data_IF_216812317743
#
_entry.id   IF_216812317743
#
_cell.length_a   1.000
_cell.length_b   1.000
_cell.length_c   1.000
_cell.angle_alpha   90.00
_cell.angle_beta   90.00
_cell.angle_gamma   90.00
#
_symmetry.space_group_name_H-M   'P 1'
#
loop_
_entity.id
_entity.type
_entity.pdbx_description
1 polymer ?
#
# COMPACT_ATOMS: atom_id res chain seq x y z
N UNK A 1 30.76 14.20 1.03
CA UNK A 1 29.63 15.68 1.96
C UNK A 1 28.37 14.90 2.31
N UNK A 2 28.14 14.43 3.91
CA UNK A 2 26.22 14.56 3.84
C UNK A 2 25.85 15.18 3.61
N UNK A 3 24.62 15.35 2.69
CA UNK A 3 23.49 15.74 2.86
C UNK A 3 22.85 16.56 3.62
N UNK A 4 22.71 17.84 4.13
CA UNK A 4 22.11 18.58 4.47
C UNK A 4 21.01 17.63 5.68
N UNK A 5 19.86 16.95 4.97
CA UNK A 5 19.15 16.02 5.13
C UNK A 5 20.12 15.03 6.76
N UNK A 6 20.97 14.34 5.94
CA UNK A 6 21.64 13.05 6.58
C UNK A 6 22.07 13.89 8.07
N UNK A 7 22.73 15.09 8.06
CA UNK A 7 22.93 15.90 9.20
C UNK A 7 22.12 15.69 10.11
N UNK A 8 20.96 16.66 9.61
CA UNK A 8 19.56 16.98 10.08
C UNK A 8 18.69 15.46 10.75
N UNK A 9 18.84 14.52 10.24
CA UNK A 9 18.39 13.46 10.83
C UNK A 9 19.49 12.51 11.74
N UNK A 10 20.54 12.82 11.84
CA UNK A 10 21.53 12.26 12.75
C UNK A 10 21.22 13.46 13.79
N UNK A 11 20.97 14.41 13.86
CA UNK A 11 20.67 15.46 15.30
C UNK A 11 19.40 15.03 15.99
N UNK A 12 18.59 14.71 15.25
CA UNK A 12 17.27 14.35 16.23
C UNK A 12 17.42 12.58 16.63
N UNK A 13 18.08 11.83 15.77
CA UNK A 13 18.64 10.55 16.21
C UNK A 13 19.08 10.38 17.21
N UNK A 14 20.00 11.57 17.91
CA UNK A 14 20.53 11.31 18.76
C UNK A 14 20.11 12.08 20.10
N UNK A 15 19.05 12.65 19.88
CA UNK A 15 17.91 13.48 21.27
C UNK A 15 16.87 12.23 21.48
N UNK A 16 16.50 10.71 21.13
CA UNK A 16 15.77 10.15 20.98
C UNK A 16 16.31 8.93 21.56
N UNK A 17 15.40 8.73 23.11
CA UNK A 17 15.72 7.21 23.64
C UNK A 17 16.00 5.99 22.89
N UNK A 18 16.86 5.69 23.76
CA UNK A 18 17.98 4.30 22.84
C UNK A 18 16.52 3.08 22.47
N UNK A 19 15.20 2.71 23.02
CA UNK A 19 14.29 2.57 22.90
C UNK A 19 13.63 2.86 20.72
N UNK A 20 13.66 4.45 21.03
CA UNK A 20 13.37 4.62 19.66
C UNK A 20 13.92 4.77 18.80
N UNK A 21 15.75 4.91 19.15
CA UNK A 21 16.35 4.72 18.15
C UNK A 21 16.58 3.32 17.35
N UNK A 22 16.59 2.52 18.48
CA UNK A 22 16.02 1.06 17.71
C UNK A 22 15.07 0.85 16.65
N UNK A 23 13.85 1.45 16.65
CA UNK A 23 12.77 1.80 16.22
C UNK A 23 13.09 2.29 14.40
N UNK A 24 13.76 3.35 14.93
CA UNK A 24 14.39 3.85 13.73
C UNK A 24 15.21 3.25 12.75
N UNK A 25 16.43 2.40 13.56
CA UNK A 25 17.30 1.65 12.45
C UNK A 25 16.75 0.36 12.05
N UNK A 26 15.50 -0.32 12.38
CA UNK A 26 14.39 -1.64 11.72
C UNK A 26 14.17 -0.32 10.60
N UNK A 27 13.13 0.64 11.38
CA UNK A 27 12.48 1.46 9.80
C UNK A 27 13.81 1.45 8.60
N UNK A 28 14.93 2.20 8.92
CA UNK A 28 15.69 2.20 8.22
C UNK A 28 16.46 1.39 7.11
N UNK A 29 16.52 0.07 7.80
CA UNK A 29 17.01 -0.83 7.12
C UNK A 29 15.63 -1.58 6.65
N UNK A 30 14.47 -1.69 6.96
CA UNK A 30 13.65 -2.10 6.17
C UNK A 30 13.76 -1.05 4.94
N UNK A 31 13.49 0.10 4.52
CA UNK A 31 13.87 0.92 3.51
C UNK A 31 14.95 0.88 2.86
N UNK A 32 16.35 0.15 3.18
CA UNK A 32 17.42 -0.27 2.36
C UNK A 32 17.68 -1.53 2.00
N UNK A 33 16.62 -2.25 2.64
CA UNK A 33 16.08 -3.56 2.22
C UNK A 33 14.48 -3.94 1.00
N UNK A 34 13.86 -3.00 1.63
CA UNK A 34 12.74 -2.53 0.83
C UNK A 34 13.34 -1.98 -1.11
N UNK A 35 14.31 -2.99 -1.74
CA UNK A 35 13.61 -2.60 -3.04
C UNK A 35 12.28 -2.63 -3.26
N UNK A 36 11.39 -2.02 -3.39
CA UNK A 36 10.38 -2.14 -4.19
C UNK A 36 10.32 -2.66 -5.40
N UNK A 37 10.44 -4.13 -5.37
CA UNK A 37 10.42 -4.83 -6.55
C UNK A 37 8.97 -5.47 -6.77
N UNK A 38 8.60 -4.39 -7.59
CA UNK A 38 7.29 -5.22 -8.27
C UNK A 38 7.15 -6.95 -8.69
N UNK A 39 5.95 -7.13 -8.26
CA UNK A 39 5.45 -8.55 -8.64
C UNK A 39 5.75 -8.75 -10.34
N UNK A 40 6.09 -9.20 -10.68
CA UNK A 40 5.94 -9.31 -12.40
C UNK A 40 4.36 -9.55 -12.68
N UNK A 41 3.87 -9.15 -13.77
CA UNK A 41 2.36 -9.15 -14.14
C UNK A 41 2.07 -10.57 -14.14
N UNK A 42 3.04 -11.27 -14.92
CA UNK A 42 3.10 -13.02 -15.35
C UNK A 42 2.66 -13.80 -14.38
N UNK A 43 3.43 -13.42 -12.67
CA UNK A 43 2.72 -13.93 -11.60
C UNK A 43 1.53 -13.74 -10.83
N UNK A 44 0.79 -12.79 -11.50
CA UNK A 44 -0.32 -12.45 -11.26
C UNK A 44 -1.70 -13.47 -12.02
N UNK A 45 -1.15 -13.34 -13.07
CA UNK A 45 -1.84 -14.74 -13.37
C UNK A 45 -2.58 -15.98 -13.12
N UNK A 46 -2.37 -16.09 -12.52
CA UNK A 46 -2.61 -17.02 -11.42
C UNK A 46 -4.12 -16.68 -10.66
N UNK A 47 -4.38 -15.19 -10.43
CA UNK A 47 -5.69 -14.84 -9.95
C UNK A 47 -6.50 -14.45 -11.52
N UNK A 48 -6.04 -14.54 -12.38
CA UNK A 48 -6.80 -14.52 -14.02
C UNK A 48 -8.18 -15.41 -13.76
N UNK A 49 -9.84 -14.79 -13.55
CA UNK A 49 -10.74 -15.77 -13.45
C UNK A 49 -10.96 -16.64 -12.06
N UNK A 50 -10.17 -16.26 -10.95
CA UNK A 50 -10.45 -16.74 -9.98
C UNK A 50 -11.47 -16.56 -8.75
N UNK A 51 -11.92 -15.52 -9.44
CA UNK A 51 -13.16 -15.16 -8.04
C UNK A 51 -14.38 -16.20 -8.52
N UNK A 52 -14.94 -16.81 -7.80
CA UNK A 52 -15.87 -18.16 -7.49
C UNK A 52 -17.42 -17.14 -8.34
N UNK A 53 -18.23 -18.30 -9.11
CA UNK A 53 -19.34 -17.61 -9.43
C UNK A 53 -20.17 -16.86 -8.07
N UNK A 54 -20.23 -17.54 -7.01
CA UNK A 54 -21.18 -16.94 -5.63
C UNK A 54 -20.42 -15.67 -5.34
N UNK A 55 -19.20 -15.48 -5.62
CA UNK A 55 -18.45 -13.76 -5.25
C UNK A 55 -18.99 -13.03 -6.36
N UNK A 56 -18.97 -13.10 -7.40
CA UNK A 56 -19.42 -13.05 -8.70
C UNK A 56 -21.15 -12.17 -8.31
N UNK A 57 -21.82 -12.80 -8.27
CA UNK A 57 -23.27 -12.96 -7.84
C UNK A 57 -23.59 -11.98 -6.37
N UNK A 58 -22.48 -12.18 -5.54
CA UNK A 58 -22.50 -10.51 -4.44
C UNK A 58 -22.06 -9.97 -5.10
N UNK A 59 -21.09 -9.33 -5.52
CA UNK A 59 -20.45 -8.19 -6.57
C UNK A 59 -21.64 -7.80 -7.36
N UNK A 60 -22.47 -8.39 -8.13
CA UNK A 60 -23.29 -7.59 -8.91
C UNK A 60 -24.49 -7.49 -7.99
N UNK A 61 -25.41 -7.80 -6.86
CA UNK A 61 -26.31 -7.82 -6.60
C UNK A 61 -25.81 -6.37 -5.62
N UNK A 62 -24.38 -6.63 -4.72
CA UNK A 62 -24.16 -5.25 -3.84
C UNK A 62 -23.73 -4.01 -5.37
N UNK A 63 -24.16 -4.07 -6.59
CA UNK A 63 -23.77 -2.93 -7.08
C UNK A 63 -24.82 -2.66 -7.75
N UNK A 64 -26.07 -3.41 -8.13
CA UNK A 64 -27.56 -2.92 -8.07
C UNK A 64 -28.52 -2.14 -7.06
N UNK A 65 -27.62 -3.14 -5.70
CA UNK A 65 -28.22 -2.71 -4.70
C UNK A 65 -28.08 -0.67 -4.08
N UNK A 66 -26.80 -0.98 -4.48
CA UNK A 66 -26.00 0.54 -4.10
C UNK A 66 -25.61 1.39 -5.05
N UNK A 67 -26.03 0.94 -6.52
CA UNK A 67 -26.18 2.05 -7.73
C UNK A 67 -27.67 3.05 -7.85
N UNK A 68 -27.22 4.39 -7.34
CA UNK A 68 -28.19 5.14 -7.58
C UNK A 68 -28.67 4.79 -9.02
N UNK A 69 -30.13 4.76 -8.88
CA UNK A 69 -30.82 4.94 -10.45
C UNK A 69 -30.63 5.87 -11.33
N UNK A 70 -29.52 6.16 -12.66
CA UNK A 70 -30.09 6.62 -13.18
C UNK A 70 -31.31 7.18 -13.87
N UNK A 71 -32.46 8.42 -13.28
CA UNK A 71 -33.41 8.03 -14.50
C UNK A 71 -32.58 9.31 -15.54
N UNK A 72 -32.82 8.32 -17.04
CA UNK A 72 -33.35 8.77 -18.16
C UNK A 72 -33.54 10.83 -18.59
N UNK A 73 -34.17 11.19 -17.28
CA UNK A 73 -35.02 12.52 -17.61
C UNK A 73 -33.72 13.61 -16.89
N UNK A 74 -32.91 13.14 -16.35
CA UNK A 74 -31.63 14.06 -15.64
C UNK A 74 -30.44 14.27 -15.94
N UNK A 75 -30.47 14.27 -17.05
CA UNK A 75 -29.83 14.72 -18.08
C UNK A 75 -29.65 15.99 -19.16
#
# INVERSE_FOLDING_TARGET
>A
MASNLETEICEYLHQLPLEHQRYVLEFVRALVTARVQGIPGQALLRFAGTIDASDLTAMAQAIEDGCEQVHDEDW
#
